data_IF_367271759398
#
_entry.id   IF_367271759398
#
_cell.length_a   1.000
_cell.length_b   1.000
_cell.length_c   1.000
_cell.angle_alpha   90.00
_cell.angle_beta   90.00
_cell.angle_gamma   90.00
#
_symmetry.space_group_name_H-M   'P 1'
#
loop_
_entity.id
_entity.type
_entity.pdbx_description
1 polymer ?
#
# COMPACT_ATOMS: atom_id res chain seq x y z
N UNK A 1 0.32 6.11 -44.03
CA UNK A 1 1.63 6.20 -44.08
C UNK A 1 1.73 6.54 -41.86
N UNK A 2 2.07 5.17 -40.93
CA UNK A 2 2.07 5.92 -39.72
C UNK A 2 3.18 7.20 -39.93
N UNK A 3 2.77 8.29 -38.83
CA UNK A 3 4.11 8.66 -38.67
C UNK A 3 5.17 8.15 -37.59
N UNK A 4 6.25 8.41 -37.51
CA UNK A 4 7.63 8.14 -36.79
C UNK A 4 7.32 8.78 -35.35
N UNK A 5 6.70 8.18 -34.54
CA UNK A 5 6.72 8.22 -33.36
C UNK A 5 8.39 9.04 -32.15
N UNK A 6 7.82 10.02 -32.21
CA UNK A 6 9.43 10.24 -31.20
C UNK A 6 9.48 9.46 -29.86
N UNK A 7 10.84 9.60 -29.27
CA UNK A 7 10.90 9.39 -28.00
C UNK A 7 10.34 10.02 -27.26
N UNK A 8 9.78 9.51 -25.75
CA UNK A 8 8.94 10.02 -24.40
C UNK A 8 9.91 10.91 -23.99
N UNK A 9 11.34 10.55 -23.87
CA UNK A 9 12.48 10.68 -23.10
C UNK A 9 13.19 11.53 -23.86
N UNK A 10 13.76 11.48 -24.99
CA UNK A 10 15.06 12.60 -25.68
C UNK A 10 14.27 13.62 -26.76
N UNK A 11 13.02 13.46 -27.11
CA UNK A 11 12.30 13.67 -27.96
C UNK A 11 12.86 13.45 -29.16
N UNK A 12 13.37 12.24 -29.61
CA UNK A 12 14.07 12.34 -30.70
C UNK A 12 13.32 11.45 -32.21
N UNK A 13 13.18 12.50 -33.55
CA UNK A 13 11.73 11.72 -33.80
C UNK A 13 12.15 11.08 -34.33
N UNK A 14 11.38 9.55 -34.78
CA UNK A 14 11.26 8.52 -35.35
C UNK A 14 12.75 7.67 -34.80
N UNK A 15 13.21 7.59 -33.91
CA UNK A 15 14.10 6.72 -33.20
C UNK A 15 13.73 5.61 -32.31
N UNK A 16 11.93 5.58 -32.07
CA UNK A 16 11.33 5.04 -31.18
C UNK A 16 11.21 3.73 -31.45
N UNK A 17 12.26 2.78 -31.14
CA UNK A 17 12.55 1.36 -31.75
C UNK A 17 11.98 0.35 -30.99
N UNK A 18 11.10 0.65 -29.82
CA UNK A 18 11.31 -0.14 -28.73
C UNK A 18 9.80 0.83 -28.14
N UNK A 19 8.50 -0.29 -27.29
CA UNK A 19 7.55 0.67 -26.63
C UNK A 19 7.12 0.01 -25.44
N UNK A 20 6.63 0.49 -24.39
CA UNK A 20 6.90 0.67 -22.72
C UNK A 20 5.36 -0.31 -23.01
N UNK A 21 5.60 -1.70 -22.09
CA UNK A 21 3.97 -2.15 -22.05
C UNK A 21 2.99 -1.86 -21.06
N UNK A 22 3.44 -0.63 -20.02
CA UNK A 22 2.76 0.02 -19.06
C UNK A 22 1.84 1.11 -19.12
N UNK A 23 2.76 2.20 -20.51
CA UNK A 23 2.13 3.19 -20.70
C UNK A 23 2.09 3.98 -22.05
N UNK A 24 2.51 2.38 -23.27
CA UNK A 24 3.10 2.39 -24.14
C UNK A 24 3.08 3.32 -25.23
N UNK A 25 4.11 4.35 -24.38
CA UNK A 25 5.15 5.38 -24.69
C UNK A 25 6.66 4.32 -25.43
N UNK A 26 6.92 5.28 -26.81
CA UNK A 26 7.65 4.70 -27.26
C UNK A 26 9.31 5.34 -26.93
N UNK A 27 10.50 4.53 -27.43
CA UNK A 27 11.72 4.92 -26.70
C UNK A 27 12.78 4.27 -27.26
N UNK A 28 13.65 5.00 -27.87
CA UNK A 28 14.80 4.95 -28.62
C UNK A 28 16.08 3.76 -28.08
N UNK A 29 16.10 3.63 -26.87
CA UNK A 29 17.32 2.89 -26.27
C UNK A 29 16.66 2.77 -24.83
N UNK A 30 17.86 1.48 -24.45
CA UNK A 30 17.86 1.06 -22.70
C UNK A 30 17.84 2.32 -22.00
N UNK A 31 18.76 3.16 -22.45
CA UNK A 31 19.11 4.59 -21.78
C UNK A 31 17.66 5.23 -21.55
N UNK A 32 17.60 5.27 -22.61
CA UNK A 32 15.60 6.19 -22.04
C UNK A 32 14.47 5.20 -21.68
N UNK A 33 14.79 3.94 -22.18
CA UNK A 33 14.24 3.51 -20.95
C UNK A 33 13.98 3.04 -19.62
N UNK A 34 15.51 3.18 -18.96
CA UNK A 34 15.73 3.39 -17.57
C UNK A 34 15.14 5.12 -17.35
N UNK A 35 15.88 5.93 -17.98
CA UNK A 35 15.01 7.08 -17.51
C UNK A 35 13.83 7.07 -17.82
N UNK A 36 12.47 6.72 -18.29
CA UNK A 36 11.29 6.45 -18.58
C UNK A 36 11.09 6.06 -17.20
N UNK A 37 11.55 4.86 -17.18
CA UNK A 37 10.83 4.04 -15.26
C UNK A 37 11.63 4.97 -14.62
N UNK A 38 12.13 5.74 -14.03
CA UNK A 38 12.86 6.47 -13.66
C UNK A 38 12.02 7.14 -12.66
N UNK A 39 11.47 7.84 -13.69
CA UNK A 39 10.45 9.25 -13.22
C UNK A 39 9.25 8.70 -13.10
N UNK A 40 9.08 7.53 -12.93
CA UNK A 40 7.45 6.82 -12.69
C UNK A 40 7.35 6.65 -11.00
N UNK A 41 8.75 7.13 -10.40
CA UNK A 41 8.41 6.77 -8.91
C UNK A 41 7.84 8.29 -8.08
N UNK A 42 7.57 9.62 -8.99
CA UNK A 42 6.60 10.71 -8.82
C UNK A 42 5.76 11.12 -9.69
N UNK A 43 4.47 11.43 -9.31
CA UNK A 43 3.66 12.16 -10.17
C UNK A 43 2.33 11.46 -9.83
N UNK A 44 2.03 11.90 -8.81
CA UNK A 44 0.39 11.78 -8.28
C UNK A 44 0.38 12.99 -7.65
N UNK A 45 0.16 14.29 -8.44
CA UNK A 45 -0.49 15.30 -7.76
C UNK A 45 -0.73 16.32 -8.99
N UNK A 46 -1.44 16.57 -9.64
CA UNK A 46 -2.03 17.93 -10.08
C UNK A 46 -2.33 18.39 -11.22
N UNK A 47 -3.33 18.98 -11.85
CA UNK A 47 -3.39 19.69 -12.99
C UNK A 47 -4.99 19.47 -13.90
N UNK A 48 -6.05 19.92 -13.44
CA UNK A 48 -7.45 20.31 -14.08
C UNK A 48 -6.97 21.90 -15.10
N UNK A 49 -7.78 21.81 -15.81
CA UNK A 49 -9.36 22.47 -16.19
C UNK A 49 -9.86 21.65 -17.10
N UNK A 50 -11.32 21.75 -16.58
CA UNK A 50 -12.13 22.37 -17.40
C UNK A 50 -12.97 21.47 -18.37
N UNK A 51 -14.32 20.99 -18.74
CA UNK A 51 -15.16 20.20 -19.33
C UNK A 51 -16.17 20.99 -20.39
N UNK A 52 -17.19 21.02 -21.18
CA UNK A 52 -18.26 20.13 -20.59
C UNK A 52 -18.75 19.22 -22.08
N UNK A 53 -19.52 17.98 -21.67
CA UNK A 53 -20.33 17.14 -22.08
C UNK A 53 -20.02 16.70 -23.82
N UNK A 54 -21.34 15.68 -24.15
CA UNK A 54 -22.36 14.79 -23.23
C UNK A 54 -22.26 13.18 -24.04
N UNK A 55 -22.58 12.34 -23.04
CA UNK A 55 -23.63 10.84 -23.52
C UNK A 55 -23.15 9.68 -24.51
N UNK A 56 -23.27 8.45 -24.68
CA UNK A 56 -23.70 7.69 -23.07
C UNK A 56 -23.30 6.29 -24.02
N UNK A 57 -23.33 5.04 -22.98
CA UNK A 57 -23.99 4.00 -22.81
C UNK A 57 -22.43 2.97 -23.40
N UNK A 58 -21.40 2.23 -22.53
CA UNK A 58 -21.51 0.82 -22.38
C UNK A 58 -20.79 0.68 -21.23
N UNK A 59 -21.80 -0.68 -20.14
CA UNK A 59 -21.44 -1.73 -19.45
C UNK A 59 -20.35 -1.71 -18.33
N UNK A 60 -20.94 -2.15 -17.28
CA UNK A 60 -20.66 -2.66 -16.47
C UNK A 60 -19.22 -3.36 -16.54
N UNK A 61 -18.17 -2.73 -15.39
CA UNK A 61 -17.42 -3.89 -15.16
C UNK A 61 -16.44 -3.13 -13.85
N UNK A 62 -16.57 -3.78 -13.02
CA UNK A 62 -16.17 -3.67 -11.11
C UNK A 62 -15.35 -2.67 -11.25
N UNK A 63 -14.76 -2.75 -10.19
CA UNK A 63 -13.36 -1.51 -10.12
C UNK A 63 -11.91 -2.53 -10.21
N UNK A 64 -11.64 -1.83 -11.36
CA UNK A 64 -10.08 -2.47 -11.42
C UNK A 64 -9.21 -2.23 -10.12
N UNK A 65 -8.79 -3.38 -10.09
CA UNK A 65 -7.89 -3.38 -9.19
C UNK A 65 -6.65 -2.88 -9.38
N UNK A 66 -5.75 -1.48 -8.95
CA UNK A 66 -5.03 -1.09 -8.90
C UNK A 66 -3.61 -2.04 -8.57
N UNK A 67 -2.51 -0.85 -9.58
CA UNK A 67 -1.59 -2.06 -9.51
C UNK A 67 -0.82 -2.30 -7.88
N UNK A 68 -1.41 -1.94 -7.19
CA UNK A 68 -1.25 -2.56 -5.71
C UNK A 68 -2.25 -3.28 -4.83
N UNK A 69 -2.54 -4.17 -5.87
CA UNK A 69 -3.27 -5.24 -4.88
C UNK A 69 -2.28 -5.93 -3.80
N UNK A 70 -2.70 -5.93 -2.89
CA UNK A 70 -1.62 -6.83 -1.54
C UNK A 70 -1.65 -7.73 -1.79
N UNK A 71 -2.60 -8.35 -2.59
CA UNK A 71 -2.27 -10.02 -2.58
C UNK A 71 -1.01 -10.94 -3.50
N UNK A 72 -0.32 -9.87 -3.72
CA UNK A 72 0.62 -10.47 -4.80
C UNK A 72 2.00 -10.18 -4.09
N UNK A 73 2.47 -10.15 -2.87
CA UNK A 73 3.33 -9.89 -2.12
C UNK A 73 3.73 -10.66 -0.93
N UNK A 74 2.54 -11.47 -0.41
CA UNK A 74 2.55 -12.24 0.50
C UNK A 74 2.68 -13.98 0.04
N UNK A 75 3.27 -13.86 0.57
CA UNK A 75 3.64 -15.68 1.07
C UNK A 75 2.35 -16.40 0.66
N UNK A 76 1.41 -17.80 0.86
CA UNK A 76 0.54 -17.81 1.26
C UNK A 76 0.83 -18.42 3.12
N UNK A 77 1.49 -18.62 3.57
CA UNK A 77 1.62 -17.80 4.97
C UNK A 77 1.78 -16.94 5.48
N UNK A 78 2.08 -15.67 5.24
CA UNK A 78 1.96 -14.45 5.55
C UNK A 78 0.66 -14.36 5.53
N UNK A 79 -0.54 -14.71 4.55
CA UNK A 79 -1.76 -14.57 4.88
C UNK A 79 -2.63 -15.16 6.14
N UNK A 80 -2.02 -16.26 6.72
CA UNK A 80 -2.29 -16.24 8.46
C UNK A 80 -1.93 -15.45 9.05
N UNK A 81 -1.23 -14.52 9.04
CA UNK A 81 -0.36 -13.98 9.73
C UNK A 81 -1.44 -12.62 9.86
N UNK A 82 -2.11 -12.09 8.97
CA UNK A 82 -2.51 -10.99 8.82
C UNK A 82 -4.41 -10.78 9.35
N UNK A 83 -4.46 -9.69 10.58
CA UNK A 83 -5.41 -9.91 10.91
C UNK A 83 -6.59 -9.61 10.31
N UNK A 84 -7.79 -9.89 9.94
CA UNK A 84 -9.07 -9.88 9.31
C UNK A 84 -9.75 -8.25 9.62
N UNK A 85 -10.24 -7.66 8.64
CA UNK A 85 -10.49 -6.57 9.20
C UNK A 85 -11.39 -6.62 10.24
N UNK A 86 -12.84 -7.68 10.27
CA UNK A 86 -13.63 -7.32 11.50
C UNK A 86 -13.12 -7.69 12.34
N UNK A 87 -12.12 -7.96 13.16
CA UNK A 87 -11.68 -8.11 14.39
C UNK A 87 -10.75 -6.91 14.72
N UNK A 88 -10.23 -6.21 13.52
CA UNK A 88 -9.68 -5.00 13.54
C UNK A 88 -10.73 -3.60 14.11
N UNK A 89 -11.99 -3.84 13.89
CA UNK A 89 -13.05 -3.34 14.28
C UNK A 89 -13.49 -3.44 15.67
N UNK A 90 -13.28 -4.45 16.08
CA UNK A 90 -13.74 -4.91 17.79
C UNK A 90 -12.20 -3.88 18.57
N UNK A 91 -11.53 -3.81 18.02
CA UNK A 91 -10.01 -2.97 18.60
C UNK A 91 -10.51 -1.22 18.90
N UNK A 92 -11.66 -1.01 17.65
CA UNK A 92 -12.20 0.62 18.30
C UNK A 92 -13.48 0.56 19.42
N UNK A 93 -14.07 -0.78 19.20
CA UNK A 93 -15.18 -0.53 20.49
C UNK A 93 -14.35 -0.97 21.40
N UNK A 94 -13.14 -1.62 22.35
CA UNK A 94 -12.55 -1.41 23.43
C UNK A 94 -11.87 -0.11 23.70
N UNK A 95 -13.14 0.49 24.88
CA UNK A 95 -12.53 1.32 25.48
C UNK A 95 -11.29 1.71 26.37
N UNK A 96 -10.56 0.39 26.95
CA UNK A 96 -9.07 0.32 26.98
C UNK A 96 -7.90 0.63 25.92
N UNK A 97 -8.08 0.34 24.51
CA UNK A 97 -7.18 0.57 23.73
C UNK A 97 -7.35 1.69 23.49
N UNK A 98 -8.56 2.73 23.42
CA UNK A 98 -8.87 3.96 23.20
C UNK A 98 -8.43 4.46 24.04
N UNK A 99 -8.33 4.51 25.06
CA UNK A 99 -7.36 5.26 26.84
C UNK A 99 -5.77 5.32 25.83
N UNK A 100 -5.30 3.84 25.96
CA UNK A 100 -3.69 4.18 25.41
C UNK A 100 -3.53 4.57 24.38
N UNK A 101 -4.68 4.93 23.36
CA UNK A 101 -4.54 5.45 21.98
C UNK A 101 -4.82 7.24 21.98
N UNK A 102 -5.15 7.99 23.39
CA UNK A 102 -4.94 8.92 23.61
C UNK A 102 -3.59 9.56 24.16
N UNK A 103 -2.59 8.99 24.13
CA UNK A 103 -1.21 9.16 24.43
C UNK A 103 -0.74 9.59 23.62
N UNK A 104 -0.26 10.89 23.19
CA UNK A 104 0.55 11.57 22.24
C UNK A 104 1.46 11.11 21.60
N UNK A 105 2.51 10.43 22.61
CA UNK A 105 3.62 9.79 22.64
C UNK A 105 3.68 8.23 21.85
N UNK A 106 2.46 7.64 22.25
CA UNK A 106 1.56 6.21 21.34
C UNK A 106 1.58 6.34 20.27
N UNK A 107 0.79 7.43 19.52
CA UNK A 107 0.50 7.72 18.54
C UNK A 107 1.37 8.35 17.41
N UNK A 108 2.43 8.94 18.11
CA UNK A 108 4.09 9.24 17.56
C UNK A 108 4.60 7.85 17.50
N UNK A 109 4.95 6.99 18.36
CA UNK A 109 5.58 5.61 17.77
C UNK A 109 4.63 4.93 16.76
N UNK A 110 3.46 4.42 16.93
CA UNK A 110 2.72 4.13 15.73
C UNK A 110 3.27 4.87 14.52
N UNK A 111 2.90 5.68 14.59
CA UNK A 111 3.00 6.87 12.96
C UNK A 111 4.40 6.95 12.20
N UNK A 112 5.24 6.93 13.44
CA UNK A 112 7.07 6.39 12.90
C UNK A 112 7.08 4.98 12.78
N UNK A 113 6.35 3.88 13.01
CA UNK A 113 6.58 2.61 12.47
C UNK A 113 5.86 2.73 11.37
N UNK A 114 4.80 3.17 11.31
CA UNK A 114 4.22 2.83 9.72
C UNK A 114 4.91 3.65 8.76
N UNK A 115 5.32 4.90 8.91
CA UNK A 115 6.06 5.64 7.61
C UNK A 115 7.31 5.31 7.36
N UNK A 116 8.29 4.54 8.50
CA UNK A 116 9.41 4.27 8.50
C UNK A 116 10.19 3.40 6.92
N UNK A 117 10.73 3.46 6.63
CA UNK A 117 11.90 2.57 5.65
C UNK A 117 12.26 1.68 6.68
N UNK A 118 12.77 1.41 7.58
CA UNK A 118 13.35 0.31 8.69
C UNK A 118 12.26 -0.14 9.56
N UNK A 119 11.11 -0.76 9.31
CA UNK A 119 10.41 -1.05 10.31
C UNK A 119 10.76 -2.38 11.44
N UNK A 120 11.56 -2.95 10.77
CA UNK A 120 11.90 -3.94 11.45
C UNK A 120 12.31 -3.54 12.61
N UNK A 121 13.79 -2.70 12.42
CA UNK A 121 14.68 -2.31 13.32
C UNK A 121 13.85 -1.22 14.31
N UNK A 122 12.67 -0.28 14.10
CA UNK A 122 11.61 0.13 15.20
C UNK A 122 10.82 -0.86 15.92
N UNK A 123 10.56 -1.98 14.75
CA UNK A 123 9.39 -2.62 15.98
C UNK A 123 10.46 -3.28 17.16
N UNK A 124 11.52 -4.03 16.74
CA UNK A 124 12.52 -4.14 18.06
C UNK A 124 12.87 -3.25 18.71
N UNK A 125 12.97 -2.44 18.68
CA UNK A 125 13.10 -1.33 19.93
C UNK A 125 11.66 -0.66 20.11
N UNK A 126 10.58 0.07 19.63
CA UNK A 126 9.14 -0.48 20.49
C UNK A 126 8.84 -1.14 20.96
N UNK A 127 9.27 -2.53 21.14
CA UNK A 127 9.15 -3.10 21.77
C UNK A 127 9.68 -3.13 23.19
N UNK A 128 10.78 -2.55 23.31
CA UNK A 128 11.27 -2.28 24.71
C UNK A 128 10.68 -1.20 25.36
N UNK A 129 9.38 -0.32 24.76
CA UNK A 129 8.69 0.75 25.28
C UNK A 129 7.93 0.30 26.06
N UNK A 130 7.58 0.29 27.43
CA UNK A 130 6.32 -0.49 28.48
C UNK A 130 5.18 0.05 27.92
N UNK A 131 4.94 1.44 27.29
CA UNK A 131 3.62 2.12 26.84
C UNK A 131 3.08 1.16 25.16
N UNK A 132 4.58 0.63 24.85
CA UNK A 132 3.86 0.08 23.33
C UNK A 132 3.42 -1.68 23.44
N UNK A 133 4.19 -1.72 24.26
CA UNK A 133 4.17 -3.44 24.83
C UNK A 133 2.47 -3.87 25.66
N UNK A 134 2.23 -2.36 26.51
CA UNK A 134 0.72 -2.47 26.43
C UNK A 134 -0.19 -2.19 25.58
N UNK A 135 -0.13 -1.19 24.73
CA UNK A 135 -0.63 -0.94 23.52
C UNK A 135 -0.70 -2.89 22.42
N UNK A 136 0.05 -2.98 22.56
CA UNK A 136 0.20 -4.66 22.02
C UNK A 136 -0.44 -5.84 22.54
N UNK A 137 -0.38 -5.69 23.84
CA UNK A 137 -0.69 -7.61 24.00
C UNK A 137 -2.73 -6.91 24.61
N UNK A 138 -2.91 -5.44 24.48
CA UNK A 138 -4.24 -4.76 24.74
C UNK A 138 -4.54 -5.46 22.98
N UNK A 139 -4.14 -5.11 22.22
CA UNK A 139 -4.38 -5.59 21.01
C UNK A 139 -4.95 -7.27 20.21
N UNK A 140 -3.46 -7.23 20.88
CA UNK A 140 -3.23 -9.30 20.76
C UNK A 140 -4.59 -9.80 21.48
N UNK A 141 -4.70 -9.53 23.13
CA UNK A 141 -5.97 -10.05 23.62
C UNK A 141 -7.56 -10.26 22.98
N UNK A 142 -7.41 -9.02 21.91
CA UNK A 142 -8.70 -8.31 21.19
C UNK A 142 -8.89 -9.50 20.18
N UNK A 143 -7.85 -9.51 19.54
CA UNK A 143 -7.29 -10.09 17.87
C UNK A 143 -7.39 -11.69 18.30
N UNK A 144 -6.64 -12.16 19.40
CA UNK A 144 -6.73 -13.38 19.80
C UNK A 144 -6.50 -13.53 21.09
N UNK A 145 -8.24 -13.11 21.54
CA UNK A 145 -8.60 -13.94 22.24
C UNK A 145 -8.41 -15.28 22.88
N UNK A 146 -7.45 -15.45 24.25
CA UNK A 146 -6.93 -16.73 24.48
C UNK A 146 -7.92 -17.54 24.43
N UNK A 147 -7.94 -18.63 23.63
CA UNK A 147 -8.95 -20.22 23.13
C UNK A 147 -9.08 -20.56 24.84
N UNK A 148 -10.15 -20.77 24.98
CA UNK A 148 -10.50 -21.68 26.36
C UNK A 148 -9.12 -22.89 25.81
N UNK A 149 -8.85 -22.86 26.92
CA UNK A 149 -7.53 -24.45 27.08
C UNK A 149 -8.74 -25.54 26.61
N UNK A 150 -8.35 -25.81 25.73
CA UNK A 150 -9.43 -27.20 25.07
C UNK A 150 -9.81 -28.26 26.40
N UNK A 151 -10.53 -27.83 26.59
CA UNK A 151 -10.84 -28.92 28.25
C UNK A 151 -11.08 -29.97 27.31
N UNK A 152 -10.06 -31.01 27.48
CA UNK A 152 -9.48 -32.33 27.00
C UNK A 152 -10.93 -33.24 27.78
N UNK A 153 -11.91 -33.62 27.26
CA UNK A 153 -12.43 -34.11 28.02
C UNK A 153 -11.80 -35.89 28.00
N UNK A 154 -11.68 -35.88 29.69
CA UNK A 154 -11.11 -37.51 30.10
C UNK A 154 -11.48 -38.51 29.59
#
# INVERSE_FOLDING_TARGET
MRAPRPCGVCGAAGAAKYRCPRCAAGYCSVLCCRAHKGGWAVEGAGGVPAAPSPAPAARLSAPAGGPWSVEDILTEDDEQDRVPLQKLKLLGESEELRGLLLNPHLQQLLLTVDQAEDKSSLMKKYMQEPLFVEFADCCLRIVEPPEKENILPE
#
